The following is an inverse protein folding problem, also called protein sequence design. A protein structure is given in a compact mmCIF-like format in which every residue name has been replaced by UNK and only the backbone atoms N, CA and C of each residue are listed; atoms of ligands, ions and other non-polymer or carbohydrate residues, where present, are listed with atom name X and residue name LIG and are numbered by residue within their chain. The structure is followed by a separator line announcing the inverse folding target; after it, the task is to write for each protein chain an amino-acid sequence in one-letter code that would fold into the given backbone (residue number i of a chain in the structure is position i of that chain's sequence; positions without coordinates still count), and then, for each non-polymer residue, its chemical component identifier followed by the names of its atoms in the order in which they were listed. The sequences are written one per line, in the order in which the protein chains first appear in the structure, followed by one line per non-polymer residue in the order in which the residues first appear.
data_IF_944107697642
#
_entry.id   IF_944107697642
#
_cell.length_a   1.000
_cell.length_b   1.000
_cell.length_c   1.000
_cell.angle_alpha   90.00
_cell.angle_beta   90.00
_cell.angle_gamma   90.00
#
_symmetry.space_group_name_H-M   'P 1'
#
loop_
_entity.id
_entity.type
_entity.pdbx_description
1 polymer ?
#
# COMPACT_ATOMS: atom_id res chain seq x y z
N UNK A 1 37.80 18.15 29.50
CA UNK A 1 37.24 16.63 28.71
C UNK A 1 35.85 17.44 27.33
N UNK A 2 36.18 17.08 26.34
CA UNK A 2 35.31 17.31 25.54
C UNK A 2 33.73 16.18 25.26
N UNK A 3 32.72 16.77 26.14
CA UNK A 3 31.84 16.07 26.08
C UNK A 3 31.17 16.16 24.79
N UNK A 4 30.83 15.20 23.87
CA UNK A 4 29.81 14.95 22.66
C UNK A 4 28.43 14.45 22.95
N UNK A 5 27.69 15.18 22.63
CA UNK A 5 26.21 15.11 23.27
C UNK A 5 25.50 14.84 21.74
N UNK A 6 24.41 14.17 21.94
CA UNK A 6 23.18 14.02 20.58
C UNK A 6 22.23 15.16 20.52
N UNK A 7 22.28 15.45 19.63
CA UNK A 7 21.38 17.25 18.95
C UNK A 7 19.62 16.36 19.12
N UNK A 8 19.58 15.16 18.38
CA UNK A 8 18.31 14.47 18.35
C UNK A 8 18.09 13.59 19.71
N UNK A 9 16.58 12.88 19.90
CA UNK A 9 16.34 11.82 20.65
C UNK A 9 16.60 11.03 19.62
N UNK A 10 16.65 9.59 20.32
CA UNK A 10 16.95 8.19 18.87
C UNK A 10 17.45 7.22 19.40
N UNK A 11 17.20 6.37 19.24
CA UNK A 11 18.34 5.26 18.97
C UNK A 11 19.94 4.79 18.24
N UNK A 12 20.91 4.98 19.29
CA UNK A 12 22.42 4.78 18.36
C UNK A 12 22.44 3.37 17.40
N UNK A 13 22.33 4.06 15.59
CA UNK A 13 22.66 3.02 14.99
C UNK A 13 23.83 2.65 15.02
N UNK A 14 24.99 3.40 15.27
CA UNK A 14 26.18 2.63 14.85
C UNK A 14 27.47 3.93 15.84
N UNK A 15 28.68 3.29 16.26
CA UNK A 15 29.70 3.86 16.58
C UNK A 15 31.00 3.88 15.91
N UNK A 16 31.50 3.67 15.35
CA UNK A 16 32.19 3.26 13.80
C UNK A 16 33.98 3.61 14.81
N UNK A 17 33.59 4.53 15.78
CA UNK A 17 35.25 4.93 16.84
C UNK A 17 35.04 4.63 18.12
N UNK A 18 36.82 3.78 18.10
CA UNK A 18 36.86 3.24 19.81
C UNK A 18 37.71 4.22 20.21
N UNK A 19 37.90 4.06 21.76
CA UNK A 19 39.21 4.25 22.60
C UNK A 19 40.66 4.40 22.03
N UNK A 20 41.04 5.24 21.78
CA UNK A 20 42.33 5.57 20.93
C UNK A 20 42.21 5.86 19.78
N UNK A 21 41.26 5.79 19.35
CA UNK A 21 41.49 6.02 17.41
C UNK A 21 41.50 7.95 17.68
N UNK A 22 42.02 7.96 16.46
CA UNK A 22 42.62 9.67 16.28
C UNK A 22 40.75 10.25 15.29
N UNK A 23 40.68 11.82 15.87
CA UNK A 23 38.89 12.18 15.37
C UNK A 23 39.36 13.15 14.81
N UNK A 24 39.22 13.68 13.96
CA UNK A 24 39.11 14.92 13.14
C UNK A 24 38.04 15.75 12.77
N UNK A 25 38.06 17.35 13.04
CA UNK A 25 36.54 18.15 13.37
C UNK A 25 36.49 18.35 12.15
N UNK A 26 35.33 18.32 11.76
CA UNK A 26 35.09 19.21 10.54
C UNK A 26 35.25 20.38 10.44
N UNK A 27 35.40 20.82 8.90
CA UNK A 27 35.91 21.98 8.31
C UNK A 27 35.58 21.60 7.20
N UNK A 28 35.46 23.56 6.26
CA UNK A 28 34.64 23.85 4.95
C UNK A 28 35.77 22.70 3.89
N UNK A 29 36.81 22.11 4.28
CA UNK A 29 37.76 20.97 3.40
C UNK A 29 37.49 19.64 3.75
N UNK A 30 36.73 19.49 4.81
CA UNK A 30 36.77 18.06 5.43
C UNK A 30 35.31 17.71 6.22
N UNK A 31 34.51 16.70 6.27
CA UNK A 31 33.24 16.67 6.41
C UNK A 31 33.30 16.16 8.05
N UNK A 32 34.67 15.73 8.73
CA UNK A 32 35.26 14.67 10.01
C UNK A 32 34.93 13.72 10.61
N UNK A 33 35.24 13.33 11.45
CA UNK A 33 35.11 11.96 11.82
C UNK A 33 33.77 11.90 12.36
N UNK A 34 32.79 10.63 11.56
CA UNK A 34 31.77 10.32 12.47
C UNK A 34 31.68 9.30 13.94
N UNK A 35 31.07 10.13 15.17
CA UNK A 35 31.70 9.66 16.05
C UNK A 35 30.52 8.14 16.69
N UNK A 36 29.38 8.94 15.96
CA UNK A 36 27.93 8.15 16.34
C UNK A 36 26.53 8.45 15.51
N UNK A 37 26.35 7.57 14.87
CA UNK A 37 24.67 7.82 13.70
C UNK A 37 23.74 7.60 15.02
N UNK A 38 22.81 8.48 15.06
CA UNK A 38 21.52 8.34 16.08
C UNK A 38 20.34 8.11 14.99
N UNK A 39 19.43 7.97 15.24
CA UNK A 39 18.03 8.09 14.42
C UNK A 39 16.91 7.65 15.07
N UNK A 40 15.96 8.70 15.31
CA UNK A 40 14.46 8.47 15.73
C UNK A 40 13.77 7.09 14.73
N UNK A 41 13.53 6.29 15.47
CA UNK A 41 13.15 5.40 14.93
C UNK A 41 11.39 4.88 14.75
N UNK A 42 10.92 6.21 15.29
CA UNK A 42 9.69 6.68 14.98
C UNK A 42 8.89 7.06 14.04
N UNK A 43 10.37 7.47 13.07
CA UNK A 43 10.29 8.08 11.50
C UNK A 43 10.42 7.15 10.90
N UNK A 44 9.76 5.93 10.31
CA UNK A 44 10.39 4.88 9.07
C UNK A 44 9.73 5.26 8.27
N UNK A 45 10.49 5.20 7.19
CA UNK A 45 9.86 6.33 5.77
C UNK A 45 10.70 4.43 4.93
N UNK A 46 9.63 4.21 4.16
CA UNK A 46 9.51 3.57 3.14
C UNK A 46 10.29 3.97 1.46
N UNK A 47 11.31 3.35 1.12
CA UNK A 47 11.69 3.41 -0.15
C UNK A 47 11.63 2.79 -1.40
N UNK A 48 11.16 2.99 -2.23
CA UNK A 48 10.89 1.77 -3.29
C UNK A 48 10.99 2.10 -4.60
N UNK A 49 11.27 1.60 -5.83
CA UNK A 49 10.86 2.19 -6.83
C UNK A 49 9.59 1.72 -8.08
N UNK A 50 8.80 2.52 -8.86
CA UNK A 50 7.95 2.18 -9.41
C UNK A 50 8.08 2.19 -10.49
N UNK A 51 7.09 1.74 -11.67
CA UNK A 51 7.66 1.05 -13.02
C UNK A 51 6.78 2.57 -13.52
N UNK A 52 7.42 3.15 -14.90
CA UNK A 52 7.22 4.22 -15.28
C UNK A 52 5.23 3.96 -15.81
N UNK A 53 4.57 2.96 -16.37
CA UNK A 53 3.64 2.23 -16.51
C UNK A 53 2.35 2.36 -15.60
N UNK A 54 3.10 2.78 -14.13
CA UNK A 54 2.11 2.52 -12.99
C UNK A 54 1.97 4.08 -12.04
N UNK A 55 3.11 4.38 -12.35
CA UNK A 55 3.52 6.10 -11.96
C UNK A 55 2.12 7.07 -11.95
N UNK A 56 1.89 6.77 -13.50
CA UNK A 56 0.87 7.71 -13.46
C UNK A 56 -0.44 7.27 -13.03
N UNK A 57 -0.90 6.28 -12.48
CA UNK A 57 -1.78 5.88 -11.75
C UNK A 57 -1.72 6.29 -10.07
N UNK A 58 -0.84 6.67 -9.24
CA UNK A 58 -0.37 7.43 -7.98
C UNK A 58 -0.59 8.92 -8.01
N UNK A 59 -0.86 9.28 -6.84
CA UNK A 59 -0.84 10.58 -6.49
C UNK A 59 0.05 10.45 -4.87
N UNK A 60 0.79 11.47 -4.56
CA UNK A 60 0.99 12.00 -3.12
C UNK A 60 -0.51 11.53 -2.08
N UNK A 61 -0.77 11.16 -1.24
CA UNK A 61 -1.45 10.67 0.12
C UNK A 61 -2.42 9.56 -0.21
N UNK A 62 -1.86 8.61 -1.28
CA UNK A 62 -2.36 7.34 -1.01
C UNK A 62 -2.63 6.61 -0.18
N UNK A 63 -3.27 5.53 0.30
CA UNK A 63 -3.01 4.76 0.94
C UNK A 63 -2.03 3.75 0.69
N UNK A 64 -0.69 3.11 1.55
CA UNK A 64 -0.27 1.79 1.33
C UNK A 64 0.12 1.05 2.19
N UNK A 65 -0.12 -0.28 2.22
CA UNK A 65 0.24 -1.41 2.90
C UNK A 65 1.93 -1.68 3.10
N UNK A 66 2.12 -2.12 3.88
CA UNK A 66 3.75 -2.15 3.62
C UNK A 66 3.95 -3.72 4.09
N UNK A 67 4.47 -4.80 3.85
CA UNK A 67 4.47 -6.10 4.16
C UNK A 67 6.45 -5.77 4.40
N UNK A 68 6.93 -6.65 5.52
CA UNK A 68 8.49 -6.46 5.97
C UNK A 68 8.56 -8.10 5.50
N UNK A 69 10.06 -8.18 4.79
CA UNK A 69 10.58 -9.87 4.80
C UNK A 69 10.83 -10.35 6.34
N UNK A 70 11.04 -9.34 7.21
CA UNK A 70 11.56 -9.50 8.49
C UNK A 70 10.51 -10.22 9.33
N UNK A 71 9.25 -9.57 8.74
CA UNK A 71 7.83 -9.81 9.73
C UNK A 71 6.84 -10.07 8.68
N UNK A 72 6.68 -10.96 8.01
CA UNK A 72 5.86 -11.58 7.08
C UNK A 72 4.34 -11.70 7.31
N UNK A 73 4.39 -11.64 8.54
CA UNK A 73 2.39 -11.77 9.11
C UNK A 73 2.22 -10.63 9.70
N UNK A 74 2.85 -9.28 9.35
CA UNK A 74 2.32 -8.41 10.25
C UNK A 74 2.20 -7.52 8.61
N UNK A 75 1.32 -6.42 8.67
CA UNK A 75 0.89 -5.31 7.46
C UNK A 75 1.11 -3.83 8.51
N UNK A 76 2.29 -2.94 8.04
CA UNK A 76 1.79 -1.72 8.05
C UNK A 76 1.22 -0.92 7.56
N UNK A 77 0.25 0.28 7.64
CA UNK A 77 -0.40 1.30 7.18
C UNK A 77 0.77 2.56 7.01
N UNK A 78 0.33 2.72 5.69
CA UNK A 78 1.82 3.70 5.65
C UNK A 78 0.77 4.82 4.36
N UNK A 79 1.83 5.97 4.21
CA UNK A 79 0.78 6.73 3.21
C UNK A 79 2.09 7.58 2.15
N UNK A 80 1.62 7.36 0.87
CA UNK A 80 2.53 7.86 -0.22
C UNK A 80 2.78 9.53 -0.26
N UNK A 81 3.98 9.70 0.61
CA UNK A 81 4.48 11.09 0.93
C UNK A 81 5.58 11.64 -0.59
N UNK A 82 6.09 10.89 -0.74
CA UNK A 82 6.95 11.53 -2.17
C UNK A 82 6.57 10.83 -3.44
N UNK A 83 6.64 11.29 -4.65
CA UNK A 83 7.20 10.30 -6.03
C UNK A 83 7.92 11.68 -6.46
N UNK A 84 9.02 10.97 -7.08
CA UNK A 84 10.33 11.13 -7.73
C UNK A 84 9.80 12.01 -9.12
N UNK A 85 10.15 13.40 -9.69
CA UNK A 85 9.42 13.51 -10.99
C UNK A 85 10.79 13.36 -12.10
N UNK A 86 11.55 12.53 -11.30
CA UNK A 86 12.48 12.27 -12.31
C UNK A 86 13.03 10.68 -12.34
N UNK A 87 12.28 9.85 -13.63
CA UNK A 87 12.65 8.60 -13.25
C UNK A 87 13.92 8.21 -14.20
N UNK A 88 14.67 7.19 -13.42
CA UNK A 88 15.74 6.71 -13.41
C UNK A 88 15.50 5.02 -13.92
N UNK A 89 17.00 5.01 -15.26
CA UNK A 89 16.50 3.72 -15.74
C UNK A 89 17.51 2.57 -15.46
N UNK A 90 16.67 1.99 -14.53
CA UNK A 90 17.51 0.78 -14.16
C UNK A 90 17.09 -0.63 -14.96
N UNK A 91 18.54 -0.94 -14.94
CA UNK A 91 18.13 -2.80 -15.62
C UNK A 91 17.26 -2.76 -17.13
N UNK A 92 17.00 -1.76 -17.84
CA UNK A 92 16.18 -1.36 -19.11
C UNK A 92 14.75 -1.12 -18.86
N UNK A 93 14.67 -0.08 -17.63
CA UNK A 93 12.71 0.27 -17.25
C UNK A 93 13.37 0.87 -16.74
N UNK A 94 12.10 1.96 -17.07
CA UNK A 94 12.34 3.61 -16.22
C UNK A 94 11.64 3.19 -15.42
N UNK A 95 12.40 3.88 -13.79
CA UNK A 95 11.45 3.80 -12.20
C UNK A 95 11.87 4.99 -12.09
N UNK A 96 10.84 5.16 -11.14
CA UNK A 96 10.47 6.29 -10.25
C UNK A 96 10.72 6.33 -8.30
N UNK A 97 11.61 6.68 -8.08
CA UNK A 97 11.75 6.11 -6.77
C UNK A 97 10.07 7.14 -6.13
N UNK A 98 9.92 6.45 -5.18
CA UNK A 98 8.65 6.71 -4.05
C UNK A 98 9.22 6.56 -2.35
N UNK A 99 8.43 7.47 -2.14
CA UNK A 99 8.46 7.13 -0.11
C UNK A 99 7.46 7.24 0.67
N UNK A 100 7.03 6.57 1.67
CA UNK A 100 5.96 5.97 2.01
C UNK A 100 6.23 6.50 3.39
N UNK A 101 5.59 7.33 4.42
CA UNK A 101 5.63 7.10 5.79
C UNK A 101 4.98 6.09 6.50
N UNK A 102 5.54 5.45 7.56
CA UNK A 102 5.13 3.84 8.14
C UNK A 102 4.42 4.41 8.97
N UNK A 103 3.07 4.22 9.61
CA UNK A 103 2.58 4.11 11.02
C UNK A 103 2.96 3.07 11.28
N UNK A 104 3.89 2.91 12.14
CA UNK A 104 4.62 1.69 13.31
C UNK A 104 4.01 1.98 14.97
N UNK A 105 2.92 0.88 15.42
CA UNK A 105 2.96 0.75 16.41
C UNK A 105 3.82 0.85 17.83
N UNK A 106 3.53 1.25 19.08
CA UNK A 106 4.84 1.65 19.92
C UNK A 106 5.05 0.27 20.06
N UNK A 107 4.39 -0.91 20.46
CA UNK A 107 4.89 -1.95 20.60
C UNK A 107 5.89 -2.98 19.63
N UNK A 108 5.86 -2.34 18.72
CA UNK A 108 6.90 -2.90 17.46
C UNK A 108 8.02 -2.20 17.66
N UNK A 109 9.06 -2.67 17.42
CA UNK A 109 10.82 -2.75 16.95
C UNK A 109 10.94 -2.74 15.65
N UNK A 110 11.27 -2.07 14.44
CA UNK A 110 11.42 -2.26 13.11
C UNK A 110 12.86 -1.69 12.97
N UNK A 111 13.60 -2.76 12.18
CA UNK A 111 15.26 -1.89 12.22
C UNK A 111 15.33 -1.45 10.89
N UNK A 112 15.82 -0.36 10.47
CA UNK A 112 16.52 0.46 9.49
C UNK A 112 16.84 -0.54 8.49
N UNK A 113 16.72 -0.77 7.12
CA UNK A 113 17.24 -2.08 6.19
C UNK A 113 17.03 -2.86 5.78
N UNK A 114 15.05 -3.07 6.54
CA UNK A 114 14.57 -4.38 6.24
C UNK A 114 14.01 -4.12 5.03
N UNK A 115 13.98 -5.21 4.23
CA UNK A 115 13.74 -5.64 3.22
C UNK A 115 12.30 -5.52 3.00
N UNK A 116 11.55 -4.55 2.61
CA UNK A 116 10.05 -4.47 2.25
C UNK A 116 9.28 -4.67 0.91
N UNK A 117 7.66 -4.89 0.77
CA UNK A 117 7.14 -4.76 0.09
C UNK A 117 6.11 -3.73 -0.35
N UNK A 118 5.58 -3.17 -1.08
CA UNK A 118 4.60 -2.09 -0.90
C UNK A 118 3.35 -2.56 -1.70
N UNK A 119 2.12 -2.25 -0.98
CA UNK A 119 1.21 -2.90 -2.23
C UNK A 119 -0.02 -1.25 -1.48
N UNK A 120 0.36 -0.20 -3.16
CA UNK A 120 -0.58 0.77 -3.26
C UNK A 120 -1.89 0.67 -3.79
N UNK A 121 -3.12 0.95 -2.92
CA UNK A 121 -4.33 0.60 -2.80
C UNK A 121 -5.07 1.95 -4.19
N UNK A 122 -4.75 1.55 -4.96
CA UNK A 122 -5.24 2.10 -6.20
C UNK A 122 -6.83 2.90 -6.20
N UNK A 123 -7.60 2.73 -5.59
CA UNK A 123 -9.22 2.58 -5.44
C UNK A 123 -9.26 1.70 -4.38
N UNK A 124 -10.92 2.13 -3.49
CA UNK A 124 -11.14 1.47 -1.94
C UNK A 124 -12.89 1.90 -2.45
N UNK A 125 -13.89 0.74 -2.64
CA UNK A 125 -15.08 0.57 -2.20
C UNK A 125 -15.67 0.69 -1.16
N UNK A 126 -15.96 1.03 -0.30
CA UNK A 126 -16.41 0.37 1.18
C UNK A 126 -17.93 0.57 1.48
N UNK A 127 -18.05 -0.23 2.15
CA UNK A 127 -20.10 -0.07 2.34
C UNK A 127 -20.69 -0.10 0.92
N UNK A 128 -20.63 -0.63 -0.13
CA UNK A 128 -20.84 -0.78 -1.46
C UNK A 128 -21.51 -2.26 -1.31
N UNK A 129 -23.36 -2.37 -2.21
CA UNK A 129 -23.77 -3.01 -2.25
C UNK A 129 -22.94 -4.17 -3.46
N UNK A 130 -22.16 -5.22 -3.42
CA UNK A 130 -21.64 -6.29 -4.23
C UNK A 130 -22.31 -7.20 -3.84
N UNK A 131 -21.99 -7.76 -5.19
CA UNK A 131 -22.51 -9.77 -5.29
C UNK A 131 -21.48 -10.26 -5.89
N UNK A 132 -21.22 -11.94 -5.95
CA UNK A 132 -20.40 -12.55 -5.82
C UNK A 132 -20.56 -12.27 -8.22
N UNK A 133 -19.24 -11.99 -8.83
CA UNK A 133 -19.46 -11.85 -10.59
C UNK A 133 -19.65 -12.76 -11.11
N UNK A 134 -19.74 -13.83 -10.53
CA UNK A 134 -20.19 -15.14 -10.99
C UNK A 134 -21.99 -14.59 -11.25
N UNK A 135 -22.18 -14.32 -10.65
CA UNK A 135 -23.83 -13.80 -11.21
C UNK A 135 -24.38 -12.72 -11.68
N UNK A 136 -23.54 -12.06 -12.17
CA UNK A 136 -23.26 -11.27 -13.41
C UNK A 136 -23.24 -11.51 -14.51
N UNK A 137 -23.83 -11.08 -15.78
CA UNK A 137 -24.21 -11.56 -16.90
C UNK A 137 -23.69 -10.51 -17.73
N UNK A 138 -22.34 -10.63 -18.37
CA UNK A 138 -22.06 -9.47 -19.31
C UNK A 138 -22.35 -9.67 -20.41
N UNK A 139 -23.52 -8.78 -21.28
CA UNK A 139 -23.79 -8.88 -22.90
C UNK A 139 -23.46 -7.68 -23.31
N UNK A 140 -22.66 -7.31 -24.41
CA UNK A 140 -22.35 -6.48 -25.02
C UNK A 140 -21.84 -5.00 -23.96
N UNK A 141 -22.76 -4.16 -24.25
CA UNK A 141 -21.88 -2.50 -23.21
C UNK A 141 -22.80 -2.57 -21.81
N UNK A 142 -23.73 -3.84 -21.73
CA UNK A 142 -24.58 -3.87 -20.47
C UNK A 142 -24.78 -4.81 -19.92
N UNK A 143 -24.72 -4.77 -18.32
CA UNK A 143 -24.53 -5.68 -17.32
C UNK A 143 -25.69 -6.03 -16.85
N UNK A 144 -26.23 -7.64 -16.68
CA UNK A 144 -27.60 -8.06 -16.05
C UNK A 144 -26.96 -8.73 -14.37
N UNK A 145 -28.27 -8.92 -14.13
CA UNK A 145 -28.30 -9.84 -12.70
C UNK A 145 -29.94 -10.64 -13.17
N UNK A 146 -30.13 -11.54 -12.22
CA UNK A 146 -31.10 -12.56 -12.32
C UNK A 146 -31.99 -11.70 -10.77
N UNK A 147 -32.82 -11.54 -10.56
CA UNK A 147 -32.92 -11.15 -9.54
C UNK A 147 -34.28 -12.02 -9.21
N UNK A 148 -34.28 -12.59 -8.33
CA UNK A 148 -35.53 -13.83 -7.44
C UNK A 148 -37.25 -12.56 -7.49
N UNK A 149 -37.81 -13.27 -8.08
CA UNK A 149 -39.25 -12.13 -7.84
C UNK A 149 -40.15 -13.13 -7.55
N UNK A 150 -40.26 -14.54 -7.27
CA UNK A 150 -41.58 -15.62 -6.65
C UNK A 150 -40.07 -17.05 -6.36
N UNK A 151 -41.13 -17.15 -5.35
CA UNK A 151 -39.87 -18.90 -4.69
C UNK A 151 -40.91 -19.61 -4.82
N UNK A 152 -42.38 -19.69 -4.76
CA UNK A 152 -43.73 -20.52 -4.73
C UNK A 152 -44.42 -20.34 -6.01
N UNK A 153 -44.90 -21.95 -6.16
CA UNK A 153 -44.35 -22.96 -6.37
C UNK A 153 -42.79 -23.36 -6.52
N UNK A 154 -42.35 -22.73 -7.79
CA UNK A 154 -40.70 -22.70 -8.07
C UNK A 154 -40.34 -21.03 -8.00
N UNK A 155 -38.61 -21.45 -8.18
CA UNK A 155 -38.31 -20.21 -8.23
C UNK A 155 -37.96 -19.31 -9.43
N UNK A 156 -38.93 -18.36 -9.82
CA UNK A 156 -38.93 -17.29 -10.94
C UNK A 156 -37.45 -16.29 -10.36
N UNK A 157 -37.32 -16.37 -11.26
CA UNK A 157 -35.94 -15.10 -11.69
C UNK A 157 -36.03 -14.02 -13.08
N UNK A 158 -36.29 -12.68 -12.68
CA UNK A 158 -36.47 -11.73 -14.09
C UNK A 158 -35.03 -10.89 -13.94
N UNK A 159 -34.63 -10.89 -15.04
CA UNK A 159 -33.51 -10.43 -15.93
C UNK A 159 -33.71 -9.06 -15.86
N UNK A 160 -33.06 -8.42 -14.82
CA UNK A 160 -32.98 -7.06 -14.75
C UNK A 160 -31.63 -6.07 -14.73
N UNK A 161 -31.36 -5.51 -16.23
CA UNK A 161 -29.94 -4.42 -16.26
C UNK A 161 -29.07 -3.83 -14.72
N UNK A 162 -28.15 -3.34 -14.47
CA UNK A 162 -27.42 -3.26 -13.75
C UNK A 162 -26.30 -2.49 -13.99
N UNK A 163 -25.98 -1.36 -13.23
CA UNK A 163 -24.62 -0.51 -13.48
C UNK A 163 -23.81 -0.87 -12.29
N UNK A 164 -22.71 -1.85 -12.62
CA UNK A 164 -21.70 -2.38 -11.95
C UNK A 164 -20.67 -1.18 -11.62
N UNK A 165 -19.44 -1.53 -10.75
CA UNK A 165 -18.77 -0.45 -10.33
C UNK A 165 -17.68 -1.04 -10.53
N UNK A 166 -16.42 -1.12 -9.18
CA UNK A 166 -15.55 -2.12 -8.75
C UNK A 166 -15.70 -3.51 -8.94
N UNK A 167 -14.57 -4.57 -9.49
CA UNK A 167 -14.48 -5.29 -9.26
C UNK A 167 -13.01 -5.86 -8.95
N UNK A 168 -13.35 -7.16 -7.80
CA UNK A 168 -11.86 -7.73 -7.30
C UNK A 168 -11.66 -9.33 -7.94
N UNK A 169 -12.81 -9.26 -8.87
CA UNK A 169 -12.67 -10.94 -8.99
C UNK A 169 -13.26 -11.78 -9.12
N UNK A 170 -13.99 -11.58 -7.75
CA UNK A 170 -14.77 -12.32 -6.63
C UNK A 170 -15.93 -11.56 -6.37
N UNK A 171 -15.98 -10.48 -6.56
CA UNK A 171 -16.94 -9.96 -5.72
C UNK A 171 -17.20 -8.27 -6.83
N UNK A 172 -18.30 -7.95 -7.53
CA UNK A 172 -18.40 -6.73 -8.01
C UNK A 172 -19.64 -5.83 -7.35
N UNK A 173 -19.39 -4.79 -7.54
CA UNK A 173 -19.88 -3.56 -7.05
C UNK A 173 -21.21 -3.24 -8.05
N UNK A 174 -22.47 -3.25 -7.59
CA UNK A 174 -23.68 -2.54 -8.11
C UNK A 174 -24.04 -1.61 -7.52
N UNK A 175 -23.65 -0.07 -8.50
CA UNK A 175 -23.94 1.08 -8.22
C UNK A 175 -25.51 1.47 -8.38
N UNK A 176 -26.39 0.82 -9.12
CA UNK A 176 -27.78 0.91 -9.83
C UNK A 176 -28.52 -0.92 -9.85
N UNK A 177 -29.74 -0.57 -9.84
CA UNK A 177 -30.94 -1.78 -9.98
C UNK A 177 -30.92 -3.04 -9.21
N UNK A 178 -29.91 -2.68 -8.37
CA UNK A 178 -30.53 -3.64 -7.32
C UNK A 178 -30.42 -3.17 -5.39
N UNK A 179 -31.53 -3.60 -4.74
CA UNK A 179 -31.94 -3.48 -3.68
C UNK A 179 -30.76 -4.11 -2.51
N UNK A 180 -31.02 -3.80 -1.35
CA UNK A 180 -29.67 -4.25 -0.24
C UNK A 180 -30.59 -5.90 0.11
N UNK A 181 -31.88 -6.05 -0.08
CA UNK A 181 -32.79 -7.10 0.49
C UNK A 181 -33.07 -8.41 -1.17
N UNK A 182 -32.52 -7.85 -1.99
CA UNK A 182 -33.25 -8.37 -2.83
C UNK A 182 -32.25 -9.97 -2.93
N UNK A 183 -32.61 -10.36 -3.39
CA UNK A 183 -32.00 -12.66 -3.84
C UNK A 183 -31.87 -12.52 -5.36
N UNK A 184 -30.39 -12.76 -5.63
CA UNK A 184 -30.04 -13.06 -6.95
C UNK A 184 -29.73 -14.16 -6.97
N UNK A 185 -30.01 -14.81 -8.16
CA UNK A 185 -29.31 -16.35 -9.11
C UNK A 185 -28.13 -16.51 -8.49
N UNK A 186 -27.78 -17.38 -8.03
CA UNK A 186 -25.99 -17.88 -7.72
C UNK A 186 -25.68 -18.79 -9.56
N UNK A 187 -24.27 -18.64 -9.29
CA UNK A 187 -23.94 -19.31 -10.61
C UNK A 187 -24.26 -21.09 -10.37
N UNK A 188 -25.06 -21.30 -11.70
CA UNK A 188 -25.25 -22.50 -11.79
C UNK A 188 -24.05 -23.70 -11.44
N UNK A 189 -23.89 -24.75 -10.67
CA UNK A 189 -22.87 -25.57 -10.32
C UNK A 189 -22.92 -26.39 -11.83
N UNK A 190 -21.84 -26.76 -12.65
CA UNK A 190 -22.14 -27.56 -12.91
C UNK A 190 -21.79 -29.01 -12.67
#
# INVERSE_FOLDING_TARGET
STLIRSTIDGLILDVPVKAGNSVIMSNTFNDGTTIATVANMNDLIFRGNIDETEVGRIHEGMPVKITLGALQNMEFDAQLEYISPKGVEENGANQFEIKAAITVPDSITIRSGYSANAEIVLARASKVLAVPESTVEFKNDSTFIYVLTDSVPSQKFSRRAVITGMSDGIQIEIKNGLNVNEKVRGAEKK
#
